data_IF_296565717863
#
_entry.id   IF_296565717863
#
_cell.length_a   1.000
_cell.length_b   1.000
_cell.length_c   1.000
_cell.angle_alpha   90.00
_cell.angle_beta   90.00
_cell.angle_gamma   90.00
#
_symmetry.space_group_name_H-M   'P 1'
#
loop_
_entity.id
_entity.type
_entity.pdbx_description
1 polymer ?
#
# COMPACT_ATOMS: atom_id res chain seq x y z
N UNK A 1 31.92 9.71 -8.24
CA UNK A 1 30.64 8.90 -9.04
C UNK A 1 30.02 8.40 -7.84
N UNK A 2 29.53 8.81 -6.65
CA UNK A 2 29.09 8.20 -5.51
C UNK A 2 27.71 7.84 -5.53
N UNK A 3 27.28 6.81 -5.23
CA UNK A 3 26.07 6.27 -5.66
C UNK A 3 24.78 6.78 -4.83
N UNK A 4 23.74 7.09 -5.54
CA UNK A 4 22.68 7.75 -4.62
C UNK A 4 22.33 7.00 -3.24
N UNK A 5 22.37 8.31 -2.08
CA UNK A 5 21.36 7.80 -1.05
C UNK A 5 20.01 7.65 -1.62
N UNK A 6 19.59 6.07 -0.54
CA UNK A 6 17.47 5.91 -1.09
C UNK A 6 17.69 5.34 0.40
N UNK A 7 17.07 6.58 1.04
CA UNK A 7 15.76 6.60 2.27
C UNK A 7 15.27 5.38 2.40
N UNK A 8 15.13 4.30 3.33
CA UNK A 8 14.63 3.09 3.12
C UNK A 8 13.36 3.50 3.56
N UNK A 9 12.26 3.65 3.07
CA UNK A 9 11.02 3.61 3.44
C UNK A 9 10.54 2.05 3.04
N UNK A 10 9.97 1.09 4.24
CA UNK A 10 10.12 -0.29 4.26
C UNK A 10 8.56 -0.47 3.31
N UNK A 11 8.24 -1.68 2.36
CA UNK A 11 7.70 -2.33 1.74
C UNK A 11 6.27 -1.90 2.14
N UNK A 12 5.89 -2.08 3.55
CA UNK A 12 4.58 -2.00 3.94
C UNK A 12 4.31 -0.92 4.55
N UNK A 13 5.23 0.40 4.84
CA UNK A 13 4.88 1.31 4.99
C UNK A 13 4.62 2.06 3.17
N UNK A 14 5.03 1.62 2.45
CA UNK A 14 5.42 2.25 1.12
C UNK A 14 3.16 1.93 0.68
N UNK A 15 3.21 0.46 0.80
CA UNK A 15 2.11 -0.05 0.61
C UNK A 15 0.79 0.99 1.26
N UNK A 16 1.42 0.98 2.89
CA UNK A 16 0.25 2.54 3.25
C UNK A 16 -0.07 3.52 3.31
N UNK A 17 0.49 4.02 2.37
CA UNK A 17 0.66 5.41 1.58
C UNK A 17 -0.10 5.50 0.11
N UNK A 18 0.00 4.27 -0.63
CA UNK A 18 -0.38 3.79 -2.01
C UNK A 18 -1.93 3.49 -1.53
N UNK A 19 -2.13 2.74 -0.18
CA UNK A 19 -3.63 2.44 -0.15
C UNK A 19 -4.24 3.86 0.74
N UNK A 20 -3.89 4.33 1.35
CA UNK A 20 -4.37 5.46 1.97
C UNK A 20 -4.64 6.52 0.76
N UNK A 21 -3.81 6.88 -0.51
CA UNK A 21 -4.24 7.86 -1.43
C UNK A 21 -5.67 7.59 -1.85
N UNK A 22 -5.32 6.31 -2.24
CA UNK A 22 -6.50 5.42 -2.82
C UNK A 22 -8.25 5.07 -2.37
N UNK A 23 -7.77 5.23 -0.96
CA UNK A 23 -9.00 5.81 0.10
C UNK A 23 -9.43 7.25 -0.07
N UNK A 24 -8.25 8.32 -0.05
CA UNK A 24 -8.64 9.56 -0.09
C UNK A 24 -9.41 10.05 -1.50
N UNK A 25 -8.90 9.50 -2.81
CA UNK A 25 -9.58 9.57 -4.14
C UNK A 25 -11.06 9.15 -3.93
N UNK A 26 -11.54 8.61 -3.05
CA UNK A 26 -12.63 7.71 -2.88
C UNK A 26 -12.90 6.01 -3.82
N UNK A 27 -11.30 5.69 -4.39
CA UNK A 27 -11.34 4.40 -4.86
C UNK A 27 -12.24 3.33 -4.64
N UNK A 28 -13.06 3.31 -2.84
CA UNK A 28 -13.72 2.43 -2.51
C UNK A 28 -14.91 3.30 -1.88
N UNK A 29 -16.46 3.18 -1.98
CA UNK A 29 -17.34 3.22 -1.45
C UNK A 29 -16.96 3.49 0.08
N UNK A 30 -17.84 4.46 1.15
CA UNK A 30 -17.82 4.38 2.73
C UNK A 30 -18.61 2.69 2.84
N UNK A 31 -17.83 1.80 3.18
CA UNK A 31 -18.52 0.87 4.09
C UNK A 31 -18.19 -0.43 2.95
N UNK A 32 -17.91 -0.12 2.02
CA UNK A 32 -17.09 -1.21 0.73
C UNK A 32 -16.11 -2.06 1.50
N UNK A 33 -15.89 -3.16 1.27
CA UNK A 33 -15.22 -4.60 1.91
C UNK A 33 -13.66 -4.34 1.25
N UNK A 34 -12.80 -3.79 1.85
CA UNK A 34 -11.72 -4.11 1.03
C UNK A 34 -11.05 -5.55 1.24
N UNK A 35 -11.21 -6.08 -0.15
CA UNK A 35 -10.25 -7.21 -0.16
C UNK A 35 -9.07 -7.06 -0.48
N UNK A 36 -8.03 -7.76 0.27
CA UNK A 36 -6.48 -7.25 0.39
C UNK A 36 -5.93 -8.19 -1.01
N UNK A 37 -6.35 -9.41 -1.76
CA UNK A 37 -5.74 -9.84 -3.03
C UNK A 37 -6.04 -9.12 -3.76
N UNK A 38 -7.12 -8.19 -4.05
CA UNK A 38 -7.35 -7.48 -5.57
C UNK A 38 -6.43 -5.97 -4.95
N UNK A 39 -5.98 -5.61 -4.19
CA UNK A 39 -5.04 -4.83 -3.71
C UNK A 39 -4.03 -4.74 -3.78
N UNK A 40 -3.46 -5.98 -3.59
CA UNK A 40 -2.31 -6.34 -3.44
C UNK A 40 -1.60 -6.70 -5.14
N UNK A 41 -2.44 -6.93 -5.97
CA UNK A 41 -2.32 -6.99 -7.31
C UNK A 41 -2.32 -5.84 -8.04
N UNK A 42 -3.36 -4.93 -7.96
CA UNK A 42 -3.26 -3.35 -8.01
C UNK A 42 -1.77 -3.08 -7.72
N UNK A 43 -1.32 -3.09 -6.45
CA UNK A 43 0.07 -2.64 -5.96
C UNK A 43 1.19 -3.08 -6.31
N UNK A 44 0.91 -4.30 -7.21
CA UNK A 44 2.00 -5.13 -7.81
C UNK A 44 2.95 -6.31 -6.58
N UNK A 45 2.73 -6.39 -5.50
CA UNK A 45 2.78 -6.73 -4.65
C UNK A 45 2.21 -7.84 -3.86
N UNK A 46 2.63 -8.70 -2.70
CA UNK A 46 2.03 -9.93 -2.49
C UNK A 46 0.74 -8.99 -1.20
N UNK A 47 0.15 -10.43 -0.49
CA UNK A 47 -0.65 -9.99 0.40
C UNK A 47 -0.29 -9.65 1.93
N UNK A 48 0.96 -10.01 2.02
CA UNK A 48 1.34 -10.24 2.90
C UNK A 48 1.81 -7.95 3.61
N UNK A 49 2.80 -7.65 3.09
CA UNK A 49 2.91 -6.42 3.01
C UNK A 49 1.55 -5.32 3.33
N UNK A 50 0.22 -5.83 2.33
CA UNK A 50 -1.06 -5.17 2.27
C UNK A 50 -1.58 -5.42 3.48
N UNK A 51 -1.93 -6.73 4.17
CA UNK A 51 -1.87 -7.09 5.28
C UNK A 51 -1.62 -6.32 6.39
N UNK A 52 -0.43 -5.94 6.55
CA UNK A 52 0.79 -5.36 7.27
C UNK A 52 0.31 -3.56 7.45
N UNK A 53 0.31 -2.85 6.25
CA UNK A 53 -0.06 -1.60 6.03
C UNK A 53 -1.63 -1.66 6.67
N UNK A 54 -2.36 -2.20 6.52
CA UNK A 54 -4.23 -2.33 7.14
C UNK A 54 -3.74 -2.10 8.68
N UNK A 55 -2.95 -2.77 9.11
CA UNK A 55 -2.51 -2.91 11.16
C UNK A 55 -1.97 -1.88 11.53
N UNK A 56 -1.21 -0.93 10.73
CA UNK A 56 -0.36 -0.02 11.42
C UNK A 56 -1.50 1.57 11.58
#
# INVERSE_FOLDING_TARGET
>A
MDVAKNNQWSLSSRTYNALRETLILGSFAPGERLLLDPIAHSLGTSITPVREACIR
#
